data_IF_208792063705
#
_entry.id   IF_208792063705
#
_cell.length_a   1.000
_cell.length_b   1.000
_cell.length_c   1.000
_cell.angle_alpha   90.00
_cell.angle_beta   90.00
_cell.angle_gamma   90.00
#
_symmetry.space_group_name_H-M   'P 1'
#
loop_
_entity.id
_entity.type
_entity.pdbx_description
1 polymer ?
#
# COMPACT_ATOMS: atom_id res chain seq x y z
N UNK A 1 -18.54 -9.88 -7.85
CA UNK A 1 -18.84 -8.85 -7.24
C UNK A 1 -18.03 -7.93 -7.43
N UNK A 2 -18.51 -6.59 -8.12
CA UNK A 2 -17.54 -5.07 -7.95
C UNK A 2 -17.56 -4.42 -7.26
N UNK A 3 -16.98 -4.06 -6.31
CA UNK A 3 -17.62 -3.56 -5.46
C UNK A 3 -17.46 -1.58 -6.06
N UNK A 4 -18.47 -0.97 -5.54
CA UNK A 4 -18.46 0.73 -6.20
C UNK A 4 -17.24 1.57 -5.30
N UNK A 5 -16.32 2.22 -6.50
CA UNK A 5 -15.41 3.33 -5.70
C UNK A 5 -15.47 3.77 -4.45
N UNK A 6 -14.99 3.85 -3.36
CA UNK A 6 -14.98 5.12 -2.43
C UNK A 6 -14.35 5.96 -2.22
N UNK A 7 -14.40 6.95 -1.62
CA UNK A 7 -12.83 7.71 -1.35
C UNK A 7 -12.72 7.43 -0.09
N UNK A 8 -11.21 6.96 -0.15
CA UNK A 8 -10.49 6.48 1.32
C UNK A 8 -9.86 7.05 2.48
N UNK A 9 -10.46 8.60 1.84
CA UNK A 9 -10.03 9.12 2.86
C UNK A 9 -11.68 9.69 3.83
N UNK A 10 -12.85 9.62 3.30
CA UNK A 10 -14.01 10.19 4.05
C UNK A 10 -15.52 9.19 3.64
N UNK A 11 -15.06 8.06 2.78
CA UNK A 11 -16.13 6.93 2.40
C UNK A 11 -17.04 7.38 1.40
N UNK A 12 -17.10 8.68 0.88
CA UNK A 12 -18.21 9.23 0.00
C UNK A 12 -17.56 8.56 -1.36
N UNK A 13 -18.79 8.20 -1.91
CA UNK A 13 -18.72 8.22 -3.51
C UNK A 13 -18.30 9.01 -4.36
N UNK A 14 -17.51 9.24 -5.60
CA UNK A 14 -16.75 10.28 -5.89
C UNK A 14 -17.60 10.46 -6.96
N UNK A 15 -17.90 12.05 -7.12
CA UNK A 15 -18.89 12.56 -8.38
C UNK A 15 -18.18 11.48 -9.71
N UNK A 16 -18.73 11.21 -10.75
CA UNK A 16 -18.23 10.81 -11.40
C UNK A 16 -17.64 11.87 -12.51
N UNK A 17 -18.45 12.93 -12.55
CA UNK A 17 -18.47 14.13 -13.53
C UNK A 17 -16.70 15.21 -12.93
N UNK A 18 -16.89 15.12 -12.19
CA UNK A 18 -15.48 15.76 -11.73
C UNK A 18 -14.57 15.25 -11.11
N UNK A 19 -14.66 13.81 -10.88
CA UNK A 19 -14.22 12.50 -10.24
C UNK A 19 -12.73 11.93 -10.69
N UNK A 20 -12.75 12.37 -12.28
CA UNK A 20 -11.49 12.49 -13.16
C UNK A 20 -10.24 13.11 -12.77
N UNK A 21 -10.42 14.00 -12.18
CA UNK A 21 -9.13 14.86 -11.69
C UNK A 21 -8.67 14.58 -10.20
N UNK A 22 -9.47 13.95 -9.46
CA UNK A 22 -9.36 13.80 -8.42
C UNK A 22 -9.37 12.77 -7.57
N UNK A 23 -9.62 11.54 -8.15
CA UNK A 23 -9.96 10.16 -8.36
C UNK A 23 -8.59 9.78 -7.79
N UNK A 24 -8.84 8.35 -6.95
CA UNK A 24 -9.75 8.06 -6.16
C UNK A 24 -10.65 8.82 -4.77
N UNK A 25 -10.02 10.01 -4.70
CA UNK A 25 -10.67 10.84 -3.77
C UNK A 25 -12.46 11.28 -4.11
N UNK A 26 -13.18 11.73 -3.67
CA UNK A 26 -14.34 12.55 -3.67
C UNK A 26 -14.02 14.26 -3.93
N UNK A 27 -13.02 14.84 -3.55
CA UNK A 27 -12.77 16.33 -3.73
C UNK A 27 -11.05 16.36 -3.78
N UNK A 28 -10.35 17.39 -4.01
CA UNK A 28 -9.11 18.07 -3.86
C UNK A 28 -8.76 18.37 -2.39
N UNK A 29 -9.75 18.29 -1.46
CA UNK A 29 -9.62 18.46 -0.14
C UNK A 29 -8.94 17.02 0.70
N UNK A 30 -9.58 15.76 0.06
CA UNK A 30 -9.64 14.54 0.30
C UNK A 30 -7.76 14.15 0.21
N UNK A 31 -7.43 14.77 -1.41
CA UNK A 31 -6.25 14.38 -1.72
C UNK A 31 -5.36 14.98 -0.98
N UNK A 32 -5.92 16.49 -0.68
CA UNK A 32 -4.59 16.90 0.43
C UNK A 32 -4.56 16.26 1.70
N UNK A 33 -5.66 16.09 2.36
CA UNK A 33 -5.40 15.38 3.57
C UNK A 33 -4.67 14.23 3.53
N UNK A 34 -5.06 13.31 2.41
CA UNK A 34 -4.69 11.91 2.26
C UNK A 34 -2.80 12.31 2.15
N UNK A 35 -2.42 13.06 1.29
CA UNK A 35 -1.08 13.32 0.95
C UNK A 35 -0.27 14.11 2.55
N UNK A 36 -1.12 14.80 3.54
CA UNK A 36 -0.11 15.12 4.83
C UNK A 36 -0.31 14.09 5.66
N UNK A 37 -1.18 12.76 5.36
CA UNK A 37 -1.17 11.69 6.23
C UNK A 37 0.12 10.75 5.83
N UNK A 38 0.40 10.82 4.59
CA UNK A 38 1.30 10.42 4.23
C UNK A 38 2.98 10.79 4.20
N UNK A 39 2.72 12.23 4.55
CA UNK A 39 4.17 13.30 4.64
C UNK A 39 4.05 13.22 6.38
N UNK A 40 3.27 13.03 7.19
CA UNK A 40 3.38 12.62 8.35
C UNK A 40 3.50 11.20 8.82
N UNK A 41 3.94 10.25 8.17
CA UNK A 41 4.00 9.11 8.38
C UNK A 41 3.13 8.21 8.93
N UNK A 42 1.90 8.78 8.82
CA UNK A 42 0.94 7.66 9.43
C UNK A 42 0.58 6.51 8.79
N UNK A 43 0.75 6.14 7.58
CA UNK A 43 0.73 4.88 6.83
C UNK A 43 1.78 4.43 7.29
N UNK A 44 1.68 3.10 8.03
CA UNK A 44 2.35 2.65 8.76
C UNK A 44 2.09 0.55 8.25
N UNK A 45 2.88 0.04 7.46
CA UNK A 45 2.56 -1.76 7.80
C UNK A 45 3.23 -1.88 9.07
N UNK A 46 2.58 -2.41 10.00
CA UNK A 46 3.50 -2.66 10.95
C UNK A 46 2.83 -4.57 10.94
N UNK A 47 4.14 -5.25 10.64
CA UNK A 47 4.02 -6.70 11.29
C UNK A 47 4.30 -6.77 12.63
N UNK A 48 3.63 -7.89 13.38
CA UNK A 48 4.21 -7.63 14.65
C UNK A 48 5.51 -8.66 14.81
N UNK A 49 6.41 -8.66 15.05
CA UNK A 49 7.66 -9.58 15.31
C UNK A 49 7.55 -10.69 15.87
N UNK A 50 6.73 -11.38 15.75
CA UNK A 50 6.50 -12.78 16.06
C UNK A 50 7.63 -13.63 16.05
N UNK A 51 8.07 -14.75 16.73
CA UNK A 51 9.05 -15.25 15.98
C UNK A 51 9.26 -16.27 14.64
N UNK A 52 9.42 -15.94 13.60
CA UNK A 52 9.41 -16.19 12.26
C UNK A 52 9.08 -14.60 11.45
N UNK A 53 9.30 -13.45 11.79
CA UNK A 53 8.82 -12.41 11.47
C UNK A 53 10.03 -11.76 10.57
N UNK A 54 11.39 -12.51 11.24
CA UNK A 54 12.30 -12.19 10.67
C UNK A 54 12.32 -13.39 9.45
N UNK A 55 12.78 -13.53 8.09
CA UNK A 55 13.15 -14.30 7.08
C UNK A 55 13.83 -15.47 7.92
N UNK A 56 12.93 -17.06 7.60
CA UNK A 56 13.43 -18.19 8.71
C UNK A 56 14.76 -18.08 7.93
N UNK A 57 15.61 -18.93 8.54
CA UNK A 57 16.86 -19.43 8.15
C UNK A 57 16.76 -20.57 6.55
N UNK A 58 15.50 -20.79 6.87
CA UNK A 58 15.46 -21.69 5.16
C UNK A 58 15.06 -20.47 4.40
N UNK A 59 14.11 -19.33 4.55
CA UNK A 59 13.75 -18.38 3.19
C UNK A 59 15.48 -17.29 3.29
N UNK A 60 16.15 -17.55 3.96
CA UNK A 60 17.44 -17.07 3.89
C UNK A 60 18.22 -17.86 3.10
N UNK A 61 18.57 -19.41 3.32
CA UNK A 61 19.05 -20.40 2.13
C UNK A 61 18.51 -20.19 0.72
N UNK A 62 17.33 -20.15 0.61
CA UNK A 62 16.48 -20.27 -0.48
C UNK A 62 16.86 -18.89 -1.61
N UNK A 63 16.85 -17.83 -0.93
CA UNK A 63 17.22 -16.49 -1.02
C UNK A 63 18.94 -16.50 -1.55
N UNK A 64 19.81 -16.82 -1.11
CA UNK A 64 21.66 -17.41 -1.39
C UNK A 64 21.26 -18.21 -2.72
N UNK A 65 20.57 -19.49 -2.41
CA UNK A 65 21.17 -20.45 -4.04
C UNK A 65 20.40 -19.60 -5.07
N UNK A 66 19.54 -19.17 -5.10
CA UNK A 66 19.15 -18.25 -6.08
C UNK A 66 19.84 -17.30 -6.69
N UNK A 67 20.83 -16.54 -5.80
CA UNK A 67 21.61 -15.51 -6.26
C UNK A 67 23.43 -16.44 -6.54
N UNK A 68 23.47 -17.61 -6.48
CA UNK A 68 24.47 -18.16 -7.12
C UNK A 68 24.24 -18.22 -8.77
N UNK A 69 25.26 -17.40 -9.35
CA UNK A 69 25.60 -17.78 -11.02
C UNK A 69 25.64 -18.81 -11.15
N UNK A 70 25.01 -18.84 -12.23
CA UNK A 70 25.02 -20.03 -13.02
C UNK A 70 26.47 -20.55 -12.89
N UNK A 71 26.70 -21.44 -12.78
CA UNK A 71 28.22 -22.20 -12.26
C UNK A 71 28.19 -22.86 -13.75
N UNK A 72 29.32 -21.88 -14.76
CA UNK A 72 29.00 -22.42 -16.27
C UNK A 72 30.64 -23.75 -16.46
#
# INVERSE_FOLDING_TARGET
MIQPLTCPVCGKTPDPTTGAQTSPFCSERCRKVDFFRWWDGRYAIVEDLAPGGALSELDLLDAQEALQPDDQ
#
